data_IF_124991478379
#
_entry.id   IF_124991478379
#
_cell.length_a   1.000
_cell.length_b   1.000
_cell.length_c   1.000
_cell.angle_alpha   90.00
_cell.angle_beta   90.00
_cell.angle_gamma   90.00
#
_symmetry.space_group_name_H-M   'P 1'
#
loop_
_entity.id
_entity.type
_entity.pdbx_description
1 polymer ?
#
# COMPACT_ATOMS: atom_id res chain seq x y z
N UNK A 1 7.16 9.71 6.63
CA UNK A 1 7.69 8.26 5.53
C UNK A 1 8.96 9.18 5.04
N UNK A 2 10.36 9.59 5.45
CA UNK A 2 11.24 9.46 4.95
C UNK A 2 12.16 9.20 3.38
N UNK A 3 12.15 10.09 2.66
CA UNK A 3 13.14 9.66 1.51
C UNK A 3 11.87 8.65 0.71
N UNK A 4 10.92 7.82 0.70
CA UNK A 4 9.75 7.05 0.11
C UNK A 4 8.98 7.88 -0.67
N UNK A 5 8.46 9.03 -0.22
CA UNK A 5 7.67 9.83 -1.38
C UNK A 5 7.83 10.46 -2.43
N UNK A 6 7.49 10.62 -3.24
CA UNK A 6 7.81 11.39 -4.78
C UNK A 6 7.99 12.78 -5.12
N UNK A 7 7.01 13.76 -3.70
CA UNK A 7 7.15 14.88 -3.26
C UNK A 7 5.84 15.32 -2.20
N UNK A 8 6.15 16.55 -1.63
CA UNK A 8 5.36 17.08 -0.61
C UNK A 8 3.98 17.50 -1.24
N UNK A 9 4.06 18.11 -2.63
CA UNK A 9 3.18 18.47 -3.48
C UNK A 9 1.99 17.19 -3.83
N UNK A 10 1.14 17.23 -3.79
CA UNK A 10 0.12 15.73 -3.83
C UNK A 10 -0.29 16.04 -5.49
N UNK A 11 -0.33 17.11 -5.94
CA UNK A 11 -0.37 17.36 -7.15
C UNK A 11 1.11 16.55 -8.38
N UNK A 12 2.20 16.87 -7.86
CA UNK A 12 3.50 16.27 -8.01
C UNK A 12 3.27 14.78 -8.18
N UNK A 13 2.99 14.03 -6.58
CA UNK A 13 3.04 12.94 -6.46
C UNK A 13 2.00 12.10 -7.85
N UNK A 14 0.56 12.57 -7.66
CA UNK A 14 0.15 12.25 -8.55
C UNK A 14 0.29 11.86 -10.41
N UNK A 15 1.50 12.91 -10.36
CA UNK A 15 1.86 12.89 -12.08
C UNK A 15 2.80 12.03 -12.25
N UNK A 16 4.25 11.53 -11.18
CA UNK A 16 4.71 10.70 -10.88
C UNK A 16 4.22 9.69 -10.36
N UNK A 17 2.97 9.12 -9.74
CA UNK A 17 2.64 7.74 -9.91
C UNK A 17 1.76 7.17 -11.24
N UNK A 18 1.08 8.38 -12.02
CA UNK A 18 1.01 7.80 -13.24
C UNK A 18 1.69 7.36 -14.33
N UNK A 19 3.07 8.44 -13.97
CA UNK A 19 4.38 8.01 -15.09
C UNK A 19 4.81 6.51 -14.84
N UNK A 20 4.95 6.51 -13.11
CA UNK A 20 5.40 5.23 -12.98
C UNK A 20 4.63 4.11 -13.56
N UNK A 21 3.20 4.27 -12.96
CA UNK A 21 2.07 2.99 -13.76
C UNK A 21 2.24 3.10 -15.04
N UNK A 22 2.51 3.80 -15.82
CA UNK A 22 2.33 3.76 -17.38
C UNK A 22 3.63 3.08 -17.69
N UNK A 23 4.92 3.27 -17.48
CA UNK A 23 5.84 2.80 -17.30
C UNK A 23 6.08 1.32 -17.12
N UNK A 24 5.43 1.07 -15.87
CA UNK A 24 5.50 -0.50 -15.29
C UNK A 24 4.81 -1.32 -16.00
N UNK A 25 3.40 -0.88 -16.65
CA UNK A 25 2.18 -1.17 -17.37
C UNK A 25 3.25 -1.74 -18.75
N UNK A 26 3.83 -0.80 -19.28
CA UNK A 26 4.09 -1.17 -20.45
C UNK A 26 5.45 -1.55 -20.64
N UNK A 27 5.97 -2.04 -19.52
CA UNK A 27 7.60 -2.98 -18.84
C UNK A 27 6.49 -4.36 -18.70
N UNK A 28 5.28 -4.40 -18.72
CA UNK A 28 5.06 -5.87 -18.61
C UNK A 28 4.45 -5.93 -17.42
N UNK A 29 4.82 -5.46 -16.18
CA UNK A 29 4.41 -5.77 -14.39
C UNK A 29 3.16 -4.47 -14.10
N UNK A 30 2.23 -5.61 -13.70
CA UNK A 30 0.78 -4.70 -12.90
C UNK A 30 1.28 -3.65 -11.49
N UNK A 31 1.28 -2.63 -11.43
CA UNK A 31 2.07 -1.90 -10.31
C UNK A 31 0.72 -1.81 -9.49
N UNK A 32 0.73 -1.76 -8.31
CA UNK A 32 0.19 -1.24 -6.88
C UNK A 32 0.99 -0.48 -6.52
N UNK A 33 -0.04 0.53 -5.83
CA UNK A 33 0.32 1.58 -5.27
C UNK A 33 -0.43 1.40 -3.98
N UNK A 34 1.04 2.08 -3.46
CA UNK A 34 0.61 1.73 -1.46
C UNK A 34 1.32 3.38 -1.47
N UNK A 35 0.92 3.56 0.07
CA UNK A 35 0.20 2.50 1.06
C UNK A 35 -1.18 3.49 1.74
N UNK A 36 -2.00 3.36 1.32
CA UNK A 36 -3.23 3.68 1.57
C UNK A 36 -3.64 3.30 2.94
N UNK A 37 -4.22 4.53 3.59
CA UNK A 37 -4.99 6.04 3.26
C UNK A 37 -4.01 7.33 2.78
N UNK A 38 -2.95 6.70 3.43
CA UNK A 38 -0.83 7.58 3.33
C UNK A 38 -0.57 7.35 4.27
N UNK A 39 0.60 7.11 4.01
CA UNK A 39 1.95 7.13 4.94
C UNK A 39 2.58 8.43 5.27
N UNK A 40 2.39 9.45 4.24
CA UNK A 40 3.22 10.75 4.13
C UNK A 40 3.36 11.32 5.31
N UNK A 41 2.40 11.48 6.17
CA UNK A 41 2.64 12.07 7.79
C UNK A 41 2.93 10.86 8.83
N UNK A 42 3.40 9.91 8.59
CA UNK A 42 3.42 8.92 9.36
C UNK A 42 5.10 9.04 10.18
N UNK A 43 4.64 9.04 11.40
CA UNK A 43 5.88 9.19 12.81
C UNK A 43 7.14 8.57 12.02
N UNK A 44 6.81 7.37 11.62
CA UNK A 44 8.58 6.93 10.85
C UNK A 44 8.19 5.92 10.02
N UNK A 45 8.95 4.93 9.41
CA UNK A 45 8.49 3.61 8.20
C UNK A 45 7.96 2.67 9.00
N UNK A 46 6.33 2.55 8.53
CA UNK A 46 5.64 1.71 9.12
C UNK A 46 6.63 0.04 9.09
N UNK A 47 6.99 -0.17 8.04
CA UNK A 47 8.17 -1.34 7.68
C UNK A 47 9.01 -1.68 9.09
N UNK A 48 9.57 -0.64 9.42
CA UNK A 48 10.29 -1.16 10.69
C UNK A 48 9.92 -1.03 12.18
N UNK A 49 8.77 -0.47 12.03
CA UNK A 49 8.20 -0.58 13.40
C UNK A 49 6.02 0.23 13.84
N UNK A 50 6.01 0.27 14.72
CA UNK A 50 4.58 0.92 14.57
C UNK A 50 4.96 2.45 14.78
N UNK A 51 3.63 3.09 13.52
CA UNK A 51 4.04 4.39 13.13
C UNK A 51 2.37 4.60 13.35
N UNK A 52 2.20 5.84 13.71
CA UNK A 52 1.05 7.09 13.97
C UNK A 52 0.96 8.00 12.69
N UNK A 53 -0.14 7.99 11.95
CA UNK A 53 -0.83 8.97 11.22
C UNK A 53 -1.84 9.99 12.08
N UNK A 54 -1.15 11.18 13.21
CA UNK A 54 -2.03 12.00 13.40
C UNK A 54 -2.99 12.71 13.07
N UNK A 55 -3.28 12.54 11.73
CA UNK A 55 -4.03 13.46 10.92
C UNK A 55 -6.17 13.00 10.98
N UNK A 56 -6.57 14.45 10.83
CA UNK A 56 -7.91 14.23 11.34
C UNK A 56 -8.53 13.23 9.49
N UNK A 57 -9.54 12.83 9.37
CA UNK A 57 -9.92 12.32 8.41
C UNK A 57 -10.54 13.29 7.12
N UNK A 58 -10.42 14.40 7.35
CA UNK A 58 -10.71 15.47 6.72
C UNK A 58 -9.17 15.76 5.86
N UNK A 59 -8.61 15.90 6.67
CA UNK A 59 -6.86 16.32 6.48
C UNK A 59 -6.33 15.25 5.20
N UNK A 60 -6.91 14.01 5.63
CA UNK A 60 -6.42 13.00 4.56
C UNK A 60 -7.42 12.63 3.03
N UNK A 61 -8.81 13.06 3.28
CA UNK A 61 -9.13 13.42 2.36
C UNK A 61 -8.64 14.13 1.81
N UNK A 62 -9.05 15.68 1.78
CA UNK A 62 -8.45 16.80 1.14
C UNK A 62 -6.71 16.57 0.87
N UNK A 63 -5.86 15.54 0.97
CA UNK A 63 -4.79 15.37 0.92
C UNK A 63 -4.02 13.83 -0.08
N UNK A 64 -3.87 12.92 1.10
CA UNK A 64 -3.60 11.66 0.53
C UNK A 64 -4.59 10.93 -0.36
N UNK A 65 -5.91 11.01 0.58
CA UNK A 65 -6.78 9.88 -0.14
C UNK A 65 -7.32 10.50 -1.59
N UNK A 66 -7.44 12.17 -1.65
CA UNK A 66 -7.35 12.96 -3.16
C UNK A 66 -6.60 12.41 -3.90
N UNK A 67 -5.12 12.43 -3.72
CA UNK A 67 -3.90 11.81 -4.17
C UNK A 67 -4.33 10.34 -4.70
N UNK A 68 -4.95 9.65 -4.17
CA UNK A 68 -5.14 8.00 -4.40
C UNK A 68 -6.45 8.24 -5.44
N UNK A 69 -7.28 8.84 -5.18
CA UNK A 69 -8.60 8.88 -5.89
C UNK A 69 -8.27 9.58 -7.59
N UNK A 70 -7.40 10.36 -7.42
CA UNK A 70 -7.35 10.88 -8.91
C UNK A 70 -6.15 9.41 -9.49
N UNK A 71 -5.67 8.81 -8.82
CA UNK A 71 -4.85 7.61 -9.55
C UNK A 71 -5.71 5.97 -9.77
N UNK A 72 -6.71 5.89 -8.56
CA UNK A 72 -7.23 4.84 -8.57
C UNK A 72 -7.86 3.94 -9.74
N UNK A 73 -7.96 4.57 -11.21
CA UNK A 73 -8.69 4.16 -11.77
C UNK A 73 -7.95 3.58 -13.08
N UNK A 74 -6.31 4.11 -13.01
CA UNK A 74 -5.33 3.93 -13.67
C UNK A 74 -4.44 2.86 -12.99
N UNK A 75 -5.10 1.99 -12.17
CA UNK A 75 -4.39 1.15 -11.43
C UNK A 75 -5.70 -0.37 -11.03
N UNK A 76 -5.06 -1.24 -10.80
CA UNK A 76 -5.76 -2.58 -10.72
C UNK A 76 -5.93 -3.11 -9.61
N UNK A 77 -4.39 -2.88 -8.59
CA UNK A 77 -4.46 -2.82 -7.22
C UNK A 77 -3.84 -1.84 -6.54
N UNK A 78 -4.33 -1.71 -4.80
CA UNK A 78 -3.88 -1.13 -4.24
C UNK A 78 -3.50 -1.66 -2.46
N UNK A 79 -2.63 -1.28 -2.25
CA UNK A 79 -2.02 -1.59 -1.24
C UNK A 79 -2.14 -1.03 0.13
N UNK A 80 -3.00 -1.64 1.21
CA UNK A 80 -3.44 -1.12 2.65
C UNK A 80 -1.78 -0.56 3.31
N UNK A 81 -1.88 0.35 4.14
CA UNK A 81 -1.06 0.77 5.17
C UNK A 81 -1.12 -0.06 6.36
N UNK A 82 0.34 -0.39 6.82
CA UNK A 82 0.45 -0.70 8.15
C UNK A 82 0.65 0.11 9.45
N UNK A 83 0.56 1.23 9.12
CA UNK A 83 0.26 2.48 10.12
C UNK A 83 -0.89 2.36 10.60
N UNK A 84 -0.70 2.70 12.48
CA UNK A 84 -2.31 3.48 13.09
C UNK A 84 -2.43 4.93 12.68
N UNK A 85 -4.01 4.81 12.55
CA UNK A 85 -4.19 6.19 12.03
C UNK A 85 -5.40 6.88 13.03
N UNK A 86 -4.94 8.10 13.47
CA UNK A 86 -5.71 8.61 14.83
C UNK A 86 -7.34 8.83 14.36
N UNK A 87 -7.24 9.28 13.48
CA UNK A 87 -9.11 9.36 12.19
C UNK A 87 -9.46 8.06 12.45
N UNK A 88 -9.04 7.14 12.79
CA UNK A 88 -9.69 5.60 11.91
C UNK A 88 -9.86 4.53 13.63
N UNK A 89 -8.47 4.06 13.67
CA UNK A 89 -8.53 3.21 14.82
C UNK A 89 -6.91 3.51 14.97
N UNK A 90 -6.63 4.27 16.27
CA UNK A 90 -5.35 4.73 16.68
C UNK A 90 -4.39 3.44 17.13
N UNK A 91 -4.78 2.19 17.20
CA UNK A 91 -4.22 0.99 17.82
C UNK A 91 -4.26 -0.32 17.27
N UNK A 92 -4.91 -0.03 16.37
CA UNK A 92 -5.25 -1.30 14.88
C UNK A 92 -4.56 -0.52 13.49
N UNK A 93 -3.89 -1.47 12.72
CA UNK A 93 -3.05 -0.69 11.58
C UNK A 93 -4.06 -0.79 10.86
N UNK A 94 -4.32 0.36 9.93
CA UNK A 94 -5.30 0.41 8.62
C UNK A 94 -5.47 -0.89 7.90
N UNK A 95 -4.58 -1.71 7.30
CA UNK A 95 -5.04 -2.84 6.86
C UNK A 95 -5.65 -4.23 7.43
N UNK A 96 -6.19 -3.78 8.81
CA UNK A 96 -7.29 -4.88 9.39
C UNK A 96 -8.09 -3.89 9.97
N UNK A 97 -8.49 -2.12 9.68
CA UNK A 97 -9.39 -1.97 9.81
C UNK A 97 -10.84 -1.90 9.11
N UNK A 98 -11.82 -2.18 8.94
CA UNK A 98 -12.91 -2.56 7.90
C UNK A 98 -13.36 -1.22 7.45
N UNK A 99 -13.09 0.42 8.28
CA UNK A 99 -13.28 1.52 7.96
C UNK A 99 -12.68 2.17 6.99
N UNK A 100 -11.27 1.59 7.10
CA UNK A 100 -10.30 2.02 6.34
C UNK A 100 -10.25 1.57 4.83
N UNK A 101 -10.68 -0.21 4.98
CA UNK A 101 -11.00 -0.25 3.34
C UNK A 101 -11.94 0.26 2.79
N UNK A 102 -13.26 0.61 3.38
CA UNK A 102 -14.31 0.88 3.45
C UNK A 102 -13.90 2.56 2.49
N UNK A 103 -13.04 3.74 2.90
CA UNK A 103 -13.21 4.31 2.03
C UNK A 103 -12.31 4.06 1.03
N UNK A 104 -12.00 2.96 0.56
CA UNK A 104 -11.28 2.82 -0.91
C UNK A 104 -12.52 2.22 -1.51
N UNK A 105 -13.52 1.19 -1.31
CA UNK A 105 -14.71 1.17 -2.37
C UNK A 105 -15.71 2.26 -1.39
N UNK A 106 -16.18 3.08 -0.70
CA UNK A 106 -17.06 3.81 -0.70
C UNK A 106 -16.67 5.33 -1.15
N UNK A 107 -15.24 5.86 -0.60
CA UNK A 107 -15.13 7.18 -1.54
C UNK A 107 -14.59 6.85 -2.52
N UNK A 108 -13.87 5.73 -3.04
CA UNK A 108 -12.75 6.08 -4.34
C UNK A 108 -13.79 5.28 -5.09
N UNK A 109 -14.72 4.73 -4.72
CA UNK A 109 -15.60 3.79 -5.69
C UNK A 109 -14.61 2.70 -6.34
N UNK A 110 -13.60 2.22 -5.75
CA UNK A 110 -12.32 1.81 -6.11
C UNK A 110 -13.08 0.06 -6.22
N UNK A 111 -12.86 -0.88 -7.40
CA UNK A 111 -13.07 -2.20 -7.69
C UNK A 111 -12.16 -2.92 -7.77
N UNK A 112 -11.08 -2.61 -7.64
CA UNK A 112 -9.49 -3.38 -7.81
C UNK A 112 -9.15 -4.01 -6.69
N UNK A 113 -8.57 -5.10 -6.93
CA UNK A 113 -8.11 -6.05 -5.97
C UNK A 113 -7.03 -5.07 -4.74
N UNK A 114 -7.12 -5.27 -3.31
CA UNK A 114 -7.25 -4.44 -2.36
C UNK A 114 -6.06 -5.51 -1.71
N UNK A 115 -5.00 -5.14 -1.49
CA UNK A 115 -4.07 -5.59 -1.04
C UNK A 115 -3.30 -5.47 0.46
N UNK A 116 -2.94 -6.42 1.22
CA UNK A 116 -2.82 -6.15 2.52
C UNK A 116 -1.74 -5.38 2.43
N UNK A 117 -1.46 -4.58 4.06
CA UNK A 117 -0.15 -4.71 4.22
C UNK A 117 1.11 -5.81 4.48
N UNK A 118 2.18 -5.53 5.04
CA UNK A 118 3.19 -7.03 5.41
C UNK A 118 2.61 -7.37 6.66
N UNK A 119 1.81 -8.27 6.99
CA UNK A 119 1.10 -9.05 8.06
C UNK A 119 2.56 -9.15 9.02
N UNK A 120 3.68 -9.89 9.03
CA UNK A 120 4.06 -9.72 9.72
C UNK A 120 5.09 -8.40 10.60
N UNK A 121 5.22 -7.26 9.71
CA UNK A 121 5.14 -6.34 10.44
C UNK A 121 3.89 -5.73 11.38
N UNK A 122 2.58 -6.18 10.80
CA UNK A 122 1.58 -5.69 11.85
C UNK A 122 1.39 -6.24 12.55
N UNK A 123 1.47 -7.68 12.69
CA UNK A 123 1.52 -8.87 13.63
C UNK A 123 2.74 -8.51 15.19
N UNK A 124 3.72 -8.19 14.65
CA UNK A 124 5.19 -7.69 15.37
C UNK A 124 4.78 -6.46 15.88
N UNK A 125 3.75 -5.64 15.59
CA UNK A 125 3.04 -4.04 16.05
C UNK A 125 1.91 -4.38 17.25
N UNK A 126 0.94 -6.08 16.97
CA UNK A 126 -0.18 -5.81 17.57
C UNK A 126 0.23 -6.90 18.55
N UNK A 127 1.06 -7.56 18.59
CA UNK A 127 0.94 -8.83 19.78
C UNK A 127 0.33 -9.99 19.29
N UNK A 128 -0.29 -10.22 18.12
CA UNK A 128 -1.38 -11.72 17.84
C UNK A 128 -0.86 -12.61 17.18
N UNK A 129 -1.16 -12.97 16.70
CA UNK A 129 -0.90 -14.46 15.80
C UNK A 129 -0.76 -13.49 13.93
N UNK A 130 -0.11 -14.38 13.58
CA UNK A 130 0.09 -14.45 12.09
C UNK A 130 -1.43 -14.86 11.41
N UNK A 131 -1.68 -15.67 11.89
CA UNK A 131 -3.38 -16.43 11.49
C UNK A 131 -4.44 -15.33 11.94
N UNK A 132 -4.25 -14.59 12.44
CA UNK A 132 -5.13 -13.80 13.04
C UNK A 132 -5.59 -12.69 12.10
N UNK A 133 -3.96 -12.03 12.37
CA UNK A 133 -4.12 -10.81 11.24
C UNK A 133 -4.41 -10.91 10.25
N UNK A 134 -4.35 -12.37 9.48
CA UNK A 134 -4.83 -12.68 8.10
C UNK A 134 -6.11 -13.04 8.36
N UNK A 135 -6.86 -13.52 8.88
CA UNK A 135 -8.23 -13.52 9.06
C UNK A 135 -9.15 -11.74 9.21
N UNK A 136 -8.21 -10.89 10.29
CA UNK A 136 -9.02 -9.58 10.04
C UNK A 136 -8.59 -8.93 8.41
N UNK A 137 -7.76 -9.32 8.16
CA UNK A 137 -7.07 -8.55 6.89
C UNK A 137 -8.28 -9.11 5.78
N UNK A 138 -8.93 -10.12 5.91
CA UNK A 138 -9.99 -10.65 5.09
C UNK A 138 -11.25 -10.03 5.43
N UNK A 139 -11.19 -9.85 6.76
CA UNK A 139 -12.76 -9.26 7.06
C UNK A 139 -12.80 -7.78 6.74
N UNK A 140 -11.75 -7.02 7.54
CA UNK A 140 -11.70 -6.13 6.80
C UNK A 140 -11.66 -5.68 5.48
N UNK A 141 -11.77 -6.44 4.81
CA UNK A 141 -12.12 -6.36 2.70
C UNK A 141 -11.19 -6.17 2.49
N UNK A 142 -9.53 -6.77 2.48
CA UNK A 142 -8.57 -7.03 1.76
C UNK A 142 -9.00 -8.17 1.00
N UNK A 143 -8.19 -8.50 -0.57
CA UNK A 143 -8.25 -9.33 -1.39
C UNK A 143 -7.44 -10.42 -1.01
N UNK A 144 -6.11 -9.67 -1.24
CA UNK A 144 -5.13 -10.58 -1.61
C UNK A 144 -3.76 -10.11 -0.37
N UNK A 145 -3.48 -11.12 0.35
CA UNK A 145 -2.73 -11.34 2.00
C UNK A 145 -1.19 -10.93 1.14
N UNK A 146 -0.32 -10.28 1.63
CA UNK A 146 1.23 -9.89 1.54
C UNK A 146 1.80 -10.24 3.16
N UNK A 147 2.12 -11.76 2.66
CA UNK A 147 2.85 -12.51 3.75
C UNK A 147 4.28 -12.70 3.63
N UNK A 148 5.09 -12.12 3.49
CA UNK A 148 6.68 -12.45 3.10
C UNK A 148 7.60 -13.34 4.12
N UNK A 149 6.70 -13.91 5.25
CA UNK A 149 7.24 -14.70 6.52
C UNK A 149 7.80 -16.45 5.36
N UNK A 150 8.09 -17.06 5.89
CA UNK A 150 8.36 -18.72 5.89
C UNK A 150 7.05 -19.44 5.58
N UNK A 151 7.43 -20.54 5.49
CA UNK A 151 6.79 -21.32 4.91
C UNK A 151 5.60 -21.80 6.38
N UNK A 152 6.29 -21.96 7.64
CA UNK A 152 5.36 -21.54 8.74
C UNK A 152 4.70 -20.35 9.37
N UNK A 153 4.60 -19.32 9.00
CA UNK A 153 3.69 -18.22 9.11
C UNK A 153 2.26 -18.63 8.03
N UNK A 154 3.28 -19.04 6.39
CA UNK A 154 1.67 -18.47 5.52
C UNK A 154 1.11 -20.09 6.18
N UNK A 155 1.63 -20.83 6.26
CA UNK A 155 1.00 -22.28 6.71
C UNK A 155 0.02 -21.98 8.38
N UNK A 156 0.51 -21.25 8.89
CA UNK A 156 -0.38 -20.87 10.00
C UNK A 156 -1.54 -19.86 9.68
N UNK A 157 -1.01 -18.87 8.73
CA UNK A 157 -2.39 -18.04 8.10
C UNK A 157 -3.20 -18.69 6.95
N UNK A 158 -2.88 -19.73 6.55
CA UNK A 158 -3.79 -20.73 5.67
C UNK A 158 -4.63 -21.29 6.56
N UNK A 159 -4.58 -21.97 7.53
CA UNK A 159 -5.13 -22.86 8.88
C UNK A 159 -6.13 -21.75 9.35
N UNK A 160 -5.65 -20.89 9.79
CA UNK A 160 -6.51 -19.99 10.10
C UNK A 160 -7.64 -19.80 9.49
N UNK A 161 -6.89 -19.13 8.30
CA UNK A 161 -8.35 -18.67 7.15
C UNK A 161 -9.33 -20.15 6.65
N UNK A 162 -8.32 -21.57 6.44
CA UNK A 162 -9.64 -22.25 6.20
C UNK A 162 -10.17 -23.00 7.14
N UNK A 163 -9.56 -22.23 8.56
CA UNK A 163 -10.67 -22.67 9.58
C UNK A 163 -11.81 -21.44 9.95
N UNK A 164 -11.35 -20.25 9.89
CA UNK A 164 -12.94 -19.14 9.86
C UNK A 164 -13.86 -19.40 8.92
N UNK A 165 -13.15 -19.96 7.45
CA UNK A 165 -14.59 -20.33 6.64
C UNK A 165 -15.03 -21.26 7.08
N UNK A 166 -14.77 -22.76 7.64
CA UNK A 166 -15.51 -23.72 8.14
C UNK A 166 -16.43 -23.05 9.14
N UNK A 167 -16.10 -22.40 10.42
CA UNK A 167 -16.66 -21.44 11.45
C UNK A 167 -17.61 -20.73 10.65
N UNK A 168 -17.84 -20.24 9.77
CA UNK A 168 -18.29 -19.38 8.95
C UNK A 168 -18.34 -17.89 9.69
N UNK A 169 -17.04 -17.32 9.97
CA UNK A 169 -16.22 -16.67 10.52
C UNK A 169 -15.84 -15.69 9.18
N UNK A 170 -15.61 -15.89 7.90
CA UNK A 170 -15.39 -15.58 6.82
C UNK A 170 -16.46 -15.78 5.90
N UNK A 171 -17.10 -14.42 5.34
CA UNK A 171 -17.90 -14.74 4.27
C UNK A 171 -17.50 -15.53 3.01
N UNK A 172 -17.95 -16.46 2.19
CA UNK A 172 -17.99 -17.14 1.28
C UNK A 172 -18.17 -15.87 0.24
N UNK A 173 -19.02 -15.77 0.23
CA UNK A 173 -19.82 -14.66 -1.22
C UNK A 173 -18.63 -13.44 -1.43
N UNK A 174 -18.11 -12.98 -0.30
CA UNK A 174 -17.26 -12.04 -0.08
C UNK A 174 -16.06 -12.67 -0.67
N UNK A 175 -15.13 -13.65 -0.73
CA UNK A 175 -14.26 -14.04 -0.32
C UNK A 175 -13.99 -14.47 -1.99
N UNK A 176 -15.38 -14.82 -2.98
CA UNK A 176 -15.63 -15.40 -4.30
C UNK A 176 -15.33 -13.89 -4.74
N UNK A 177 -15.63 -12.95 -4.26
CA UNK A 177 -15.39 -11.26 -5.16
C UNK A 177 -14.06 -11.14 -5.02
N UNK A 178 -13.00 -11.50 -4.02
CA UNK A 178 -11.51 -11.30 -3.61
C UNK A 178 -11.70 -12.06 -4.90
N UNK A 179 -11.41 -13.64 -4.91
CA UNK A 179 -11.03 -14.13 -6.03
C UNK A 179 -10.85 -13.90 -7.38
N UNK A 180 -12.33 -13.22 -8.04
CA UNK A 180 -12.65 -12.48 -9.12
C UNK A 180 -11.88 -11.95 -9.46
N UNK A 181 -11.33 -10.12 -8.08
CA UNK A 181 -10.20 -9.40 -8.49
C UNK A 181 -9.11 -9.52 -8.72
N UNK A 182 -8.74 -10.88 -7.88
CA UNK A 182 -7.14 -11.05 -7.78
C UNK A 182 -7.03 -11.99 -9.53
N UNK A 183 -8.10 -12.58 -9.74
CA UNK A 183 -7.73 -13.01 -11.05
C UNK A 183 -7.95 -11.76 -12.19
N UNK A 184 -8.45 -10.93 -12.42
CA UNK A 184 -8.55 -9.61 -12.79
C UNK A 184 -7.13 -9.04 -12.98
N UNK A 185 -6.66 -8.82 -11.77
CA UNK A 185 -5.38 -8.11 -11.58
C UNK A 185 -4.16 -8.88 -12.19
N UNK A 186 -3.84 -10.63 -12.19
CA UNK A 186 -3.52 -11.19 -12.82
C UNK A 186 -3.41 -11.45 -14.67
N UNK A 187 -4.42 -10.97 -14.59
CA UNK A 187 -5.00 -11.13 -16.30
C UNK A 187 -5.05 -9.87 -16.75
N UNK A 188 -3.08 -9.62 -17.29
CA UNK A 188 -2.79 -8.42 -18.31
C UNK A 188 -3.64 -8.67 -19.24
N UNK A 189 -4.43 -6.69 -19.65
CA UNK A 189 -4.89 -7.32 -20.85
C UNK A 189 -3.81 -6.80 -21.69
N UNK A 190 -3.93 -7.39 -23.28
CA UNK A 190 -2.99 -7.21 -24.32
C UNK A 190 -2.40 -5.89 -24.43
N UNK A 191 -1.32 -5.14 -24.18
CA UNK A 191 -1.00 -3.82 -24.49
C UNK A 191 -1.84 -2.67 -25.56
N UNK A 192 -2.30 -2.39 -25.04
CA UNK A 192 -3.46 -1.11 -25.49
C UNK A 192 -4.70 -1.55 -25.32
N UNK A 193 -5.17 -2.35 -24.48
CA UNK A 193 -6.88 -2.59 -24.54
C UNK A 193 -6.94 -2.24 -22.73
N UNK A 194 -6.78 -1.08 -22.31
CA UNK A 194 -7.49 -0.38 -21.16
C UNK A 194 -8.58 0.46 -21.46
N UNK A 195 -9.46 0.34 -20.65
CA UNK A 195 -10.91 0.94 -21.47
C UNK A 195 -10.88 2.65 -20.65
N UNK A 196 -9.91 2.70 -19.33
CA UNK A 196 -9.10 3.74 -18.68
C UNK A 196 -8.26 4.82 -19.41
N UNK A 197 -7.65 4.06 -20.28
CA UNK A 197 -6.04 4.75 -21.18
C UNK A 197 -6.55 4.92 -22.35
N UNK A 198 -7.14 5.50 -22.62
CA UNK A 198 -7.41 6.54 -23.79
C UNK A 198 -7.10 7.78 -23.92
N UNK A 199 -6.28 8.22 -23.33
CA UNK A 199 -5.56 9.71 -23.23
C UNK A 199 -4.31 9.62 -23.55
N UNK A 200 -4.03 9.71 -25.08
CA UNK A 200 -2.87 9.82 -25.46
C UNK A 200 -1.59 10.37 -24.81
N UNK A 201 -1.14 10.55 -24.00
CA UNK A 201 0.48 11.49 -24.24
C UNK A 201 1.36 11.00 -25.20
N UNK A 202 1.13 12.14 -25.68
CA UNK A 202 2.60 12.33 -26.73
C UNK A 202 3.54 11.39 -26.78
N UNK A 203 4.72 10.27 -27.08
CA UNK A 203 5.81 10.10 -26.92
C UNK A 203 6.91 11.20 -26.22
N UNK A 204 6.89 11.00 -25.27
CA UNK A 204 8.28 12.11 -24.04
C UNK A 204 9.48 11.56 -24.74
N UNK A 205 10.45 12.23 -25.26
CA UNK A 205 11.71 11.23 -25.59
C UNK A 205 12.59 11.24 -24.21
N UNK A 206 13.01 9.97 -24.29
CA UNK A 206 13.88 9.24 -23.24
C UNK A 206 14.80 10.84 -22.84
N UNK A 207 14.07 10.47 -21.19
CA UNK A 207 15.02 11.14 -20.17
C UNK A 207 16.36 10.40 -19.89
N UNK A 208 17.16 11.51 -20.32
CA UNK A 208 18.35 10.56 -20.29
C UNK A 208 18.65 10.30 -18.60
N UNK A 209 19.48 8.61 -18.19
CA UNK A 209 19.62 8.95 -17.04
C UNK A 209 20.53 9.49 -16.08
N UNK A 210 20.55 9.54 -14.84
CA UNK A 210 20.89 10.92 -13.88
C UNK A 210 22.30 10.15 -14.14
N UNK A 211 23.27 11.37 -14.65
CA UNK A 211 24.80 11.19 -14.34
C UNK A 211 25.20 10.72 -13.41
N UNK A 212 26.33 10.44 -13.50
CA UNK A 212 27.02 9.92 -11.87
C UNK A 212 27.33 10.96 -10.98
N UNK A 213 26.76 10.26 -9.41
CA UNK A 213 26.68 10.97 -8.33
C UNK A 213 27.98 11.11 -7.93
N UNK A 214 28.28 12.83 -7.71
CA UNK A 214 29.89 13.40 -7.44
C UNK A 214 30.11 12.81 -5.90
N UNK A 215 31.11 12.20 -5.59
CA UNK A 215 31.37 11.64 -4.89
C UNK A 215 31.09 12.66 -3.05
N UNK A 216 30.63 12.33 -2.18
CA UNK A 216 30.50 13.59 -1.49
C UNK A 216 31.96 13.26 -0.75
N UNK A 217 31.95 14.44 -0.60
CA UNK A 217 33.17 14.72 0.56
C UNK A 217 33.50 14.20 1.77
N UNK A 218 34.26 13.62 2.42
CA UNK A 218 33.92 13.35 4.31
C UNK A 218 33.75 13.87 4.94
N UNK A 219 33.01 13.18 6.13
CA UNK A 219 32.39 14.20 7.17
C UNK A 219 33.83 14.97 7.69
N UNK A 220 33.57 15.94 8.26
CA UNK A 220 34.97 16.42 9.33
C UNK A 220 34.78 15.34 10.57
N UNK A 221 36.23 15.39 11.30
CA UNK A 221 37.06 14.70 11.99
C UNK A 221 36.32 15.28 12.80
N UNK A 222 35.64 14.35 14.30
CA UNK A 222 35.06 14.91 15.46
C UNK A 222 36.05 15.90 16.14
N UNK A 223 35.95 16.97 16.77
CA UNK A 223 36.83 17.54 17.74
C UNK A 223 37.52 17.07 19.00
N UNK A 224 38.81 17.08 19.39
CA UNK A 224 38.91 16.14 20.32
C UNK A 224 38.91 16.77 21.86
N UNK A 225 38.62 15.66 22.65
CA UNK A 225 37.80 15.66 24.41
C UNK A 225 38.99 16.44 24.88
N UNK A 226 38.48 17.59 25.91
CA UNK A 226 39.90 18.36 26.98
C UNK A 226 40.49 17.47 27.75
N UNK A 227 41.27 17.26 28.28
CA UNK A 227 41.60 16.48 29.58
C UNK A 227 41.27 17.35 30.79
N UNK A 228 40.81 16.41 31.56
CA UNK A 228 40.72 16.93 33.27
C UNK A 228 41.86 16.97 33.90
#
# INVERSE_FOLDING_TARGET
>A
AEGRGFADDPARVVRAVRASVTGWDEGGVTPIVNSFPGEGAASQNPDLGPATVGLDLQSLRDNAIRAFNAVSRDVRGIQMSAALYSALDPVTPATLVPEAVALLRGDLDFDGAVVSANLLTTTAAGGRSVGDDAVDALQAGCDLLYLPGGQAEQEEAYRAVVTAIREGDLDVERLQASVKRIGELRRRPAAGNNPGMSGGVAPQQPVAPPGPVAPQAPAPAPAPVPPG
#
